data_IF_640193430956
#
_entry.id   IF_640193430956
#
_cell.length_a   1.000
_cell.length_b   1.000
_cell.length_c   1.000
_cell.angle_alpha   90.00
_cell.angle_beta   90.00
_cell.angle_gamma   90.00
#
_symmetry.space_group_name_H-M   'P 1'
#
loop_
_entity.id
_entity.type
_entity.pdbx_description
1 polymer ?
#
# COMPACT_ATOMS: atom_id res chain seq x y z
N UNK A 1 7.59 13.38 18.49
CA UNK A 1 5.86 13.48 18.29
C UNK A 1 5.93 12.02 17.42
N UNK A 2 5.02 11.11 17.78
CA UNK A 2 4.77 10.01 17.34
C UNK A 2 3.89 10.49 15.53
N UNK A 3 4.68 10.00 14.82
CA UNK A 3 3.81 9.89 13.30
C UNK A 3 2.00 9.64 13.24
N UNK A 4 1.43 9.95 12.90
CA UNK A 4 -0.15 9.37 12.94
C UNK A 4 -0.36 9.04 11.65
N UNK A 5 -1.45 8.28 11.04
CA UNK A 5 -1.48 7.18 10.48
C UNK A 5 -1.66 8.00 9.03
N UNK A 6 -2.63 9.57 9.12
CA UNK A 6 -2.55 10.47 8.10
C UNK A 6 -1.59 11.10 7.83
N UNK A 7 -0.20 11.61 9.17
CA UNK A 7 0.60 12.31 8.55
C UNK A 7 1.43 11.34 7.61
N UNK A 8 1.60 10.02 7.43
CA UNK A 8 2.17 8.78 7.02
C UNK A 8 1.51 8.97 5.61
N UNK A 9 -0.05 9.05 5.36
CA UNK A 9 -0.84 9.17 4.27
C UNK A 9 -0.45 10.25 3.45
N UNK A 10 -0.39 11.35 3.99
CA UNK A 10 -0.07 13.10 3.46
C UNK A 10 1.54 13.02 3.16
N UNK A 11 2.66 12.27 3.82
CA UNK A 11 3.70 12.30 3.12
C UNK A 11 3.64 11.24 1.83
N UNK A 12 3.02 10.38 1.90
CA UNK A 12 3.32 9.75 0.91
C UNK A 12 2.92 10.45 -0.63
N UNK A 13 1.60 10.95 -0.37
CA UNK A 13 1.03 11.94 -1.17
C UNK A 13 2.19 12.75 -2.12
N UNK A 14 2.73 13.67 -0.89
CA UNK A 14 3.59 14.52 -1.44
C UNK A 14 4.78 14.24 -2.37
N UNK A 15 5.38 12.86 -1.81
CA UNK A 15 6.46 12.18 -2.18
C UNK A 15 5.96 11.73 -3.51
N UNK A 16 4.82 11.14 -3.69
CA UNK A 16 3.79 10.82 -5.01
C UNK A 16 3.80 12.08 -6.09
N UNK A 17 3.88 13.55 -5.88
CA UNK A 17 3.28 14.35 -6.65
C UNK A 17 4.71 14.69 -7.17
N UNK A 18 6.26 14.35 -6.65
CA UNK A 18 6.91 14.99 -7.02
C UNK A 18 7.73 13.71 -8.01
N UNK A 19 7.53 12.30 -7.53
CA UNK A 19 7.21 11.28 -8.55
C UNK A 19 6.87 11.56 -9.91
N UNK A 20 5.31 11.71 -9.62
CA UNK A 20 4.49 11.65 -11.23
C UNK A 20 5.23 12.73 -11.41
N UNK A 21 5.08 14.33 -11.47
CA UNK A 21 5.64 15.19 -11.86
C UNK A 21 6.95 15.24 -12.62
N UNK A 22 8.35 14.33 -11.97
CA UNK A 22 9.11 14.07 -12.94
C UNK A 22 8.75 12.96 -13.92
N UNK A 23 7.50 11.69 -13.85
CA UNK A 23 7.78 11.08 -14.66
C UNK A 23 6.74 11.58 -16.11
N UNK A 24 6.02 12.71 -16.06
CA UNK A 24 5.24 13.05 -16.60
C UNK A 24 6.19 13.88 -17.84
N UNK A 25 7.39 14.75 -16.93
CA UNK A 25 8.59 15.27 -17.62
C UNK A 25 9.59 14.30 -18.80
N UNK A 26 10.02 13.25 -18.14
CA UNK A 26 10.29 12.64 -18.53
C UNK A 26 10.01 11.68 -19.54
N UNK A 27 8.89 11.10 -19.68
CA UNK A 27 7.95 10.36 -20.69
C UNK A 27 6.63 10.83 -21.17
N UNK A 28 6.63 11.91 -20.55
CA UNK A 28 4.98 12.70 -21.15
C UNK A 28 3.76 11.92 -21.11
N UNK A 29 4.04 11.11 -20.07
CA UNK A 29 2.83 10.25 -19.20
C UNK A 29 3.36 10.46 -17.47
N UNK A 30 2.48 11.47 -16.93
CA UNK A 30 2.02 10.97 -15.60
C UNK A 30 1.22 9.78 -15.36
N UNK A 31 1.49 8.78 -14.01
CA UNK A 31 0.39 7.91 -13.42
C UNK A 31 -0.95 8.41 -13.17
N UNK A 32 -2.03 7.97 -14.15
CA UNK A 32 -3.24 7.84 -13.97
C UNK A 32 -3.93 7.05 -13.04
N UNK A 33 -5.13 7.09 -12.28
CA UNK A 33 -5.75 6.34 -11.30
C UNK A 33 -5.82 4.78 -11.95
N UNK A 34 -6.05 4.87 -12.93
CA UNK A 34 -5.67 3.22 -14.09
C UNK A 34 -4.45 2.77 -13.33
N UNK A 35 -3.23 3.78 -14.02
CA UNK A 35 -1.78 3.12 -13.34
C UNK A 35 -1.43 2.58 -11.51
N UNK A 36 -2.37 3.59 -10.99
CA UNK A 36 -2.34 3.02 -9.59
C UNK A 36 -3.42 1.68 -9.19
N UNK A 37 -3.85 1.55 -10.35
CA UNK A 37 -5.09 0.45 -9.56
C UNK A 37 -4.20 -0.72 -9.88
N UNK A 38 -3.69 -0.62 -11.05
CA UNK A 38 -2.49 -1.18 -11.83
C UNK A 38 -1.68 -1.87 -10.83
N UNK A 39 -1.06 -1.01 -10.61
CA UNK A 39 0.39 -0.81 -9.00
C UNK A 39 -0.02 -1.97 -7.82
N UNK A 40 -1.29 -1.19 -7.40
CA UNK A 40 -1.92 -1.90 -6.49
C UNK A 40 -2.01 -3.26 -6.51
N UNK A 41 -2.44 -3.92 -7.83
CA UNK A 41 -2.69 -4.77 -7.84
C UNK A 41 -1.59 -6.08 -7.96
N UNK A 42 -0.22 -5.41 -8.32
CA UNK A 42 0.72 -5.74 -8.54
C UNK A 42 1.46 -5.93 -7.21
N UNK A 43 1.22 -5.30 -6.71
CA UNK A 43 2.19 -5.21 -5.00
C UNK A 43 1.08 -6.02 -3.84
N UNK A 44 -0.20 -6.35 -4.41
CA UNK A 44 -0.70 -7.46 -3.91
C UNK A 44 -0.49 -9.11 -4.22
N UNK A 45 -0.15 -9.05 -5.58
CA UNK A 45 0.17 -9.70 -6.39
C UNK A 45 1.81 -10.39 -5.09
N UNK A 46 2.66 -9.60 -5.66
CA UNK A 46 4.34 -9.48 -4.57
C UNK A 46 4.31 -9.88 -3.46
N UNK A 47 3.07 -9.45 -2.33
CA UNK A 47 2.64 -9.75 -1.50
C UNK A 47 1.99 -11.34 -1.37
N UNK A 48 1.22 -11.68 -1.65
CA UNK A 48 0.95 -13.55 -1.62
C UNK A 48 2.18 -14.19 -2.54
N UNK A 49 2.72 -13.73 -3.13
CA UNK A 49 3.73 -14.52 -4.36
C UNK A 49 5.11 -14.38 -2.45
N UNK A 50 5.33 -14.02 -1.42
CA UNK A 50 5.93 -13.80 -0.44
C UNK A 50 5.58 -14.59 0.20
N UNK A 51 4.20 -14.70 1.01
CA UNK A 51 3.17 -15.29 1.75
C UNK A 51 3.30 -16.99 1.60
N UNK A 52 3.28 -17.10 0.04
CA UNK A 52 3.10 -18.47 -0.56
C UNK A 52 4.93 -19.37 -0.07
N UNK A 53 5.95 -17.94 -0.43
CA UNK A 53 6.95 -18.57 0.31
C UNK A 53 7.50 -18.55 1.33
N UNK A 54 6.95 -17.86 2.01
CA UNK A 54 6.88 -18.17 4.15
C UNK A 54 6.31 -19.34 4.37
N UNK A 55 5.33 -19.97 3.66
CA UNK A 55 4.55 -21.00 3.76
C UNK A 55 4.54 -22.48 3.26
N UNK A 56 6.17 -22.15 2.68
CA UNK A 56 6.69 -23.42 2.22
C UNK A 56 5.91 -24.06 0.82
N UNK A 57 5.12 -23.12 0.25
CA UNK A 57 4.39 -23.57 -1.23
C UNK A 57 5.15 -23.28 -2.51
N UNK A 58 6.49 -22.95 -1.80
CA UNK A 58 7.44 -22.07 -3.13
C UNK A 58 9.08 -23.43 -2.62
N UNK A 59 9.52 -23.42 -3.99
CA UNK A 59 10.90 -24.02 -4.17
C UNK A 59 11.90 -23.70 -3.11
N UNK A 60 12.51 -24.76 -1.87
CA UNK A 60 13.59 -24.38 -1.25
C UNK A 60 14.48 -23.06 -1.51
N UNK A 61 15.49 -23.14 -2.80
CA UNK A 61 16.15 -22.76 -3.25
C UNK A 61 15.98 -21.10 -3.34
N UNK A 62 14.98 -20.60 -3.07
CA UNK A 62 14.65 -19.17 -3.31
C UNK A 62 13.94 -18.33 -1.67
N UNK A 63 14.23 -18.95 -0.72
CA UNK A 63 13.83 -18.76 0.53
C UNK A 63 13.11 -17.24 0.89
N UNK A 64 11.55 -17.37 1.19
CA UNK A 64 11.42 -15.98 1.33
C UNK A 64 11.14 -15.63 2.97
N UNK A 65 11.18 -13.99 2.85
CA UNK A 65 11.77 -13.71 4.40
C UNK A 65 10.46 -12.97 4.68
N UNK A 66 10.63 -12.64 6.23
CA UNK A 66 9.65 -11.88 7.02
C UNK A 66 10.26 -10.25 6.43
N UNK A 67 11.53 -9.99 6.28
CA UNK A 67 11.84 -8.73 6.03
C UNK A 67 11.07 -8.36 4.46
N UNK A 68 11.36 -9.15 3.61
CA UNK A 68 11.11 -9.37 2.24
C UNK A 68 8.98 -9.19 2.12
N UNK A 69 8.26 -9.71 3.03
CA UNK A 69 7.38 -9.67 3.63
C UNK A 69 6.60 -7.89 3.74
N UNK A 70 7.78 -7.57 4.89
CA UNK A 70 7.59 -6.30 5.32
C UNK A 70 8.17 -5.12 3.89
N UNK A 71 8.51 -5.27 3.64
CA UNK A 71 9.33 -4.93 2.28
C UNK A 71 7.19 -4.49 1.32
N UNK A 72 6.92 -5.93 0.61
CA UNK A 72 4.98 -5.64 -0.20
C UNK A 72 5.04 -5.56 0.69
N UNK A 73 4.24 -5.41 1.69
CA UNK A 73 3.32 -4.46 2.51
C UNK A 73 3.66 -2.94 2.81
N UNK A 74 4.96 -2.81 2.77
CA UNK A 74 4.98 -1.13 2.85
C UNK A 74 4.45 -0.91 1.49
N UNK A 75 4.99 -1.39 0.44
CA UNK A 75 4.99 -0.98 -1.09
C UNK A 75 3.08 -1.24 -1.55
N UNK A 76 2.34 -1.88 -0.81
CA UNK A 76 1.36 -2.21 -0.68
C UNK A 76 0.38 -1.17 -0.21
N UNK A 77 1.02 -0.93 1.19
CA UNK A 77 0.27 0.21 2.06
C UNK A 77 0.60 1.98 1.11
N UNK A 78 2.05 1.98 0.85
CA UNK A 78 2.17 2.73 -0.64
C UNK A 78 1.50 3.52 -1.15
N UNK A 79 0.65 2.28 -2.13
CA UNK A 79 -0.07 2.98 -3.29
C UNK A 79 -1.68 3.11 -2.62
N UNK A 80 -2.16 2.23 -1.20
CA UNK A 80 -3.63 2.31 -1.23
C UNK A 80 -3.27 4.17 -0.79
N UNK A 81 -2.64 4.72 -0.10
CA UNK A 81 -2.18 6.19 0.82
C UNK A 81 -2.28 6.83 -0.18
N UNK A 82 -1.56 6.40 -1.86
CA UNK A 82 -1.35 7.32 -2.89
C UNK A 82 -3.36 6.99 -3.23
N UNK A 83 -4.08 6.07 -3.64
CA UNK A 83 -4.77 5.97 -4.13
C UNK A 83 -6.18 6.60 -3.10
N UNK A 84 -6.04 6.90 -1.55
CA UNK A 84 -6.76 7.52 -0.68
C UNK A 84 -6.95 8.75 -1.03
N UNK A 85 -5.32 9.67 -0.64
CA UNK A 85 -5.59 10.89 -1.42
C UNK A 85 -5.70 11.47 -2.78
N UNK A 86 -5.73 10.73 -3.68
CA UNK A 86 -6.40 11.07 -5.15
C UNK A 86 -7.46 11.47 -4.96
N UNK A 87 -8.34 10.17 -3.93
CA UNK A 87 -9.62 11.03 -3.89
C UNK A 87 -10.17 11.45 -2.74
N UNK A 88 -9.51 11.75 -1.86
CA UNK A 88 -9.60 12.84 -0.75
C UNK A 88 -10.57 11.93 0.36
N UNK A 89 -9.99 10.78 0.46
CA UNK A 89 -10.11 9.75 1.65
C UNK A 89 -9.07 9.93 2.53
N UNK A 90 -9.32 10.21 4.49
CA UNK A 90 -8.66 10.02 5.21
C UNK A 90 -9.06 8.49 5.67
N UNK A 91 -7.58 7.77 5.61
CA UNK A 91 -8.55 6.93 5.69
C UNK A 91 -7.58 6.19 7.30
N UNK A 92 -7.30 6.91 7.93
CA UNK A 92 -7.35 7.12 9.76
C UNK A 92 -8.70 7.19 10.42
N UNK A 93 -9.84 7.83 10.16
CA UNK A 93 -10.49 8.23 10.51
C UNK A 93 -11.38 6.91 9.88
N UNK A 94 -11.68 6.99 8.75
CA UNK A 94 -12.34 5.13 7.98
C UNK A 94 -11.88 4.09 8.58
N UNK A 95 -10.37 3.38 8.99
CA UNK A 95 -10.11 2.74 9.63
C UNK A 95 -10.62 2.71 11.04
N UNK A 96 -10.32 3.50 11.84
CA UNK A 96 -10.99 3.33 13.05
C UNK A 96 -11.99 2.97 13.38
N UNK A 97 -12.93 3.60 12.29
CA UNK A 97 -14.72 2.95 12.39
C UNK A 97 -14.89 1.58 11.48
N UNK A 98 -13.87 1.22 10.76
CA UNK A 98 -14.12 -0.40 10.42
C UNK A 98 -13.75 -0.96 11.15
N UNK A 99 -12.43 -0.94 12.05
CA UNK A 99 -11.82 -1.89 13.23
C UNK A 99 -13.10 -1.78 14.59
N UNK A 100 -13.51 -0.85 14.92
CA UNK A 100 -14.41 -0.70 15.74
C UNK A 100 -16.00 -1.57 15.41
N UNK A 101 -16.05 -1.43 14.08
CA UNK A 101 -17.22 -2.47 13.67
C UNK A 101 -17.16 -3.49 13.57
N UNK A 102 -15.77 -3.95 13.52
CA UNK A 102 -15.23 -5.78 13.27
C UNK A 102 -15.65 -6.01 14.69
N UNK A 103 -14.94 -5.26 15.83
CA UNK A 103 -15.00 -5.59 17.54
C UNK A 103 -16.50 -6.02 17.98
N UNK A 104 -17.51 -4.63 17.24
CA UNK A 104 -18.93 -5.11 17.50
C UNK A 104 -19.44 -6.49 16.92
N UNK A 105 -19.03 -6.50 15.47
CA UNK A 105 -19.78 -7.65 14.69
C UNK A 105 -19.27 -8.89 15.63
N UNK A 106 -18.05 -9.51 16.08
CA UNK A 106 -17.44 -10.58 16.72
C UNK A 106 -17.32 -11.03 17.87
N UNK A 107 -17.44 -9.66 18.92
CA UNK A 107 -17.04 -9.68 20.48
C UNK A 107 -18.47 -9.30 21.05
N UNK A 108 -19.49 -8.63 20.55
CA UNK A 108 -20.20 -8.21 21.64
C UNK A 108 -21.46 -8.79 20.55
#
# INVERSE_FOLDING_TARGET
MSTTLSDAQHFCWKSFIKINQRLDQERGRAWDPFVMVTDLLEEAGEVASVVKGLEGFKPPQKPKTKRMLATELSDLLYIIFVLAEHYGVDLEERFLQTVNDYMLRFLE
#
